data_IF_018305757256
#
_entry.id   IF_018305757256
#
_cell.length_a   1.000
_cell.length_b   1.000
_cell.length_c   1.000
_cell.angle_alpha   90.00
_cell.angle_beta   90.00
_cell.angle_gamma   90.00
#
_symmetry.space_group_name_H-M   'P 1'
#
loop_
_entity.id
_entity.type
_entity.pdbx_description
1 polymer ?
#
# COMPACT_ATOMS: atom_id res chain seq x y z
N UNK A 1 -89.64 11.62 -30.81
CA UNK A 1 -89.99 10.10 -31.13
C UNK A 1 -89.13 9.76 -31.05
N UNK A 2 -88.86 8.54 -30.51
CA UNK A 2 -87.49 7.34 -30.54
C UNK A 2 -86.48 7.16 -30.72
N UNK A 3 -86.16 6.44 -29.76
CA UNK A 3 -84.68 5.56 -29.11
C UNK A 3 -83.68 5.16 -30.33
N UNK A 4 -82.44 4.74 -29.49
CA UNK A 4 -81.86 3.66 -30.13
C UNK A 4 -80.39 3.49 -28.79
N UNK A 5 -80.42 3.16 -27.77
CA UNK A 5 -79.98 1.51 -28.09
C UNK A 5 -78.16 1.80 -28.14
N UNK A 6 -78.03 0.89 -26.70
CA UNK A 6 -76.20 0.93 -26.98
C UNK A 6 -75.59 -0.21 -27.48
N UNK A 7 -74.15 -0.08 -27.34
CA UNK A 7 -73.22 -0.96 -28.01
C UNK A 7 -71.83 -0.65 -27.09
N UNK A 8 -71.83 -0.97 -25.85
CA UNK A 8 -70.26 -1.64 -25.38
C UNK A 8 -69.78 -2.61 -25.81
N UNK A 9 -68.33 -1.98 -26.70
CA UNK A 9 -67.31 -2.48 -27.34
C UNK A 9 -65.93 -1.97 -26.21
N UNK A 10 -65.75 -3.10 -25.48
CA UNK A 10 -64.62 -3.45 -24.42
C UNK A 10 -63.38 -3.60 -25.47
N UNK A 11 -62.29 -2.84 -25.61
CA UNK A 11 -61.27 -3.04 -25.88
C UNK A 11 -60.17 -4.07 -25.13
N UNK A 12 -59.89 -4.93 -25.00
CA UNK A 12 -58.71 -5.32 -23.98
C UNK A 12 -57.95 -5.42 -24.80
N UNK A 13 -56.86 -4.40 -25.36
CA UNK A 13 -55.54 -3.87 -25.89
C UNK A 13 -54.48 -4.93 -25.06
N UNK A 14 -54.22 -6.31 -25.57
CA UNK A 14 -52.72 -6.91 -24.96
C UNK A 14 -51.76 -6.41 -24.88
N UNK A 15 -51.54 -5.52 -24.08
CA UNK A 15 -49.92 -5.08 -23.97
C UNK A 15 -48.96 -6.15 -24.04
N UNK A 16 -48.73 -6.62 -25.02
CA UNK A 16 -47.36 -7.92 -24.92
C UNK A 16 -46.31 -6.92 -25.06
N UNK A 17 -45.43 -6.50 -23.62
CA UNK A 17 -44.35 -6.21 -23.30
C UNK A 17 -43.68 -6.80 -23.43
N UNK A 18 -42.97 -6.98 -24.78
CA UNK A 18 -41.51 -7.40 -25.26
C UNK A 18 -40.65 -6.79 -24.31
N UNK A 19 -40.66 -8.10 -23.34
CA UNK A 19 -39.04 -7.65 -22.42
C UNK A 19 -37.87 -7.96 -23.46
N UNK A 20 -37.48 -6.88 -24.00
CA UNK A 20 -36.19 -7.11 -25.06
C UNK A 20 -35.35 -8.00 -24.29
N UNK A 21 -34.67 -8.94 -24.11
CA UNK A 21 -33.49 -9.53 -23.70
C UNK A 21 -32.07 -8.79 -23.95
N UNK A 22 -32.13 -7.36 -23.09
CA UNK A 22 -30.64 -6.37 -22.60
C UNK A 22 -29.77 -7.54 -22.83
N UNK A 23 -29.11 -7.64 -24.09
CA UNK A 23 -27.91 -8.52 -24.51
C UNK A 23 -26.82 -8.17 -24.05
N UNK A 24 -26.05 -8.72 -23.14
CA UNK A 24 -24.86 -7.44 -22.49
C UNK A 24 -23.31 -8.61 -23.04
N UNK A 25 -22.85 -7.87 -23.93
CA UNK A 25 -21.57 -8.22 -24.34
C UNK A 25 -20.48 -8.68 -22.97
N UNK A 26 -19.43 -9.38 -23.28
CA UNK A 26 -18.29 -10.17 -21.99
C UNK A 26 -17.86 -8.63 -21.97
N UNK A 27 -17.87 -8.29 -20.75
CA UNK A 27 -16.89 -6.96 -20.39
C UNK A 27 -15.32 -7.51 -19.27
N UNK A 28 -14.26 -6.56 -19.21
CA UNK A 28 -13.39 -6.73 -18.33
C UNK A 28 -13.38 -5.30 -17.22
N UNK A 29 -13.42 -6.20 -15.85
CA UNK A 29 -12.40 -4.74 -15.18
C UNK A 29 -11.54 -4.30 -15.71
N UNK A 30 -11.35 -2.46 -15.58
CA UNK A 30 -10.77 -1.52 -16.43
C UNK A 30 -9.20 -2.00 -16.11
N UNK A 31 -8.88 -2.45 -14.94
CA UNK A 31 -6.97 -2.94 -14.41
C UNK A 31 -7.37 -3.92 -15.72
N UNK A 32 -7.72 -5.21 -16.39
CA UNK A 32 -7.32 -5.86 -17.31
C UNK A 32 -7.52 -4.94 -18.54
N UNK A 33 -6.47 -4.77 -19.09
CA UNK A 33 -6.39 -3.76 -20.25
C UNK A 33 -5.11 -4.15 -20.80
N UNK A 34 -4.80 -3.29 -22.71
CA UNK A 34 -3.72 -3.56 -23.08
C UNK A 34 -2.82 -2.78 -22.33
N UNK A 35 -1.52 -2.59 -22.78
CA UNK A 35 -0.51 -2.27 -21.80
C UNK A 35 -0.04 -2.89 -20.32
N UNK A 36 -0.99 -3.68 -19.87
CA UNK A 36 -0.76 -3.84 -18.44
C UNK A 36 0.62 -4.66 -18.38
N UNK A 37 0.90 -5.16 -16.66
CA UNK A 37 1.75 -6.08 -16.31
C UNK A 37 0.80 -7.57 -15.40
N UNK A 38 0.98 -8.56 -15.88
CA UNK A 38 0.33 -9.39 -15.24
C UNK A 38 1.60 -10.37 -14.82
N UNK A 39 1.24 -10.78 -12.91
CA UNK A 39 2.28 -11.12 -12.03
C UNK A 39 2.49 -12.65 -12.34
N UNK A 40 3.84 -12.59 -12.67
CA UNK A 40 4.33 -13.87 -13.48
C UNK A 40 4.72 -15.22 -11.83
N UNK A 41 4.68 -16.10 -12.08
CA UNK A 41 4.75 -17.47 -11.28
C UNK A 41 3.88 -17.56 -10.01
N UNK A 42 2.23 -17.61 -10.57
CA UNK A 42 1.12 -17.48 -9.72
C UNK A 42 0.50 -17.74 -10.79
N UNK A 43 -1.10 -18.31 -10.51
CA UNK A 43 -2.06 -18.34 -11.38
C UNK A 43 -2.75 -17.11 -11.47
N UNK A 44 -3.13 -16.78 -13.09
CA UNK A 44 -3.35 -15.22 -13.49
C UNK A 44 -4.83 -15.77 -13.79
N UNK A 45 -5.49 -14.96 -12.68
CA UNK A 45 -6.80 -14.47 -12.60
C UNK A 45 -7.46 -13.62 -13.19
N UNK A 46 -8.35 -14.03 -14.73
CA UNK A 46 -8.82 -13.08 -15.29
C UNK A 46 -10.87 -12.95 -15.40
N UNK A 47 -11.33 -12.19 -14.84
CA UNK A 47 -12.53 -12.20 -14.89
C UNK A 47 -13.33 -10.85 -15.35
N UNK A 48 -14.79 -10.99 -15.01
CA UNK A 48 -15.71 -9.78 -15.93
C UNK A 48 -17.16 -10.45 -15.64
N UNK A 49 -17.71 -9.92 -16.79
CA UNK A 49 -19.24 -9.96 -16.49
C UNK A 49 -19.39 -10.55 -17.95
N UNK A 50 -20.62 -10.98 -17.98
CA UNK A 50 -21.32 -11.40 -19.79
C UNK A 50 -22.17 -11.83 -19.44
N UNK A 51 -23.40 -12.40 -20.42
CA UNK A 51 -24.48 -12.70 -20.60
C UNK A 51 -24.79 -14.31 -19.37
N UNK A 52 -25.83 -14.01 -18.89
CA UNK A 52 -25.95 -15.86 -18.18
C UNK A 52 -25.77 -16.90 -18.60
N UNK A 53 -25.17 -17.71 -18.24
CA UNK A 53 -25.37 -19.04 -18.79
C UNK A 53 -23.98 -19.48 -19.88
N UNK A 54 -23.10 -17.98 -20.42
CA UNK A 54 -22.24 -17.71 -22.06
C UNK A 54 -21.28 -18.13 -21.54
N UNK A 55 -20.59 -19.27 -22.32
CA UNK A 55 -18.94 -19.53 -22.46
C UNK A 55 -18.51 -18.64 -22.55
N UNK A 56 -16.80 -18.72 -21.76
CA UNK A 56 -16.28 -17.17 -21.52
C UNK A 56 -14.49 -17.95 -21.88
N UNK A 57 -14.33 -18.01 -22.73
CA UNK A 57 -13.20 -18.49 -23.09
C UNK A 57 -12.05 -17.54 -23.28
N UNK A 58 -10.97 -17.61 -22.18
CA UNK A 58 -10.03 -17.04 -22.40
C UNK A 58 -8.22 -17.50 -22.45
N UNK A 59 -7.07 -16.93 -23.38
CA UNK A 59 -6.22 -17.47 -24.10
C UNK A 59 -4.68 -16.64 -23.66
N UNK A 60 -3.82 -16.84 -23.59
CA UNK A 60 -2.55 -16.28 -23.73
C UNK A 60 -1.33 -17.10 -24.20
N UNK A 61 -1.79 -17.17 -25.98
CA UNK A 61 -0.79 -18.07 -26.44
C UNK A 61 -1.73 -19.72 -26.49
N UNK A 62 -0.89 -20.40 -26.05
CA UNK A 62 -1.77 -22.12 -25.91
C UNK A 62 -2.08 -22.08 -24.05
N UNK A 63 -1.89 -21.19 -23.20
CA UNK A 63 -2.31 -21.30 -22.34
C UNK A 63 -3.84 -20.91 -22.13
N UNK A 64 -4.78 -21.50 -21.79
CA UNK A 64 -6.57 -21.60 -21.84
C UNK A 64 -7.06 -21.76 -21.26
N UNK A 65 -8.29 -21.33 -20.32
CA UNK A 65 -8.95 -21.67 -19.88
C UNK A 65 -10.55 -21.14 -20.44
N UNK A 66 -11.22 -21.62 -19.85
CA UNK A 66 -13.19 -21.62 -19.88
C UNK A 66 -13.85 -21.53 -18.96
N UNK A 67 -14.58 -20.60 -18.67
CA UNK A 67 -15.78 -20.33 -17.49
C UNK A 67 -16.95 -20.19 -18.26
N UNK A 68 -18.07 -20.56 -17.42
CA UNK A 68 -19.33 -20.30 -17.69
C UNK A 68 -19.86 -19.01 -16.77
N UNK A 69 -20.38 -17.97 -17.26
CA UNK A 69 -20.98 -17.14 -16.31
C UNK A 69 -22.07 -17.20 -15.40
N UNK A 70 -22.52 -17.16 -14.76
CA UNK A 70 -23.23 -17.39 -13.45
C UNK A 70 -24.53 -16.46 -13.89
N UNK A 71 -25.42 -16.75 -12.71
CA UNK A 71 -26.92 -15.81 -12.83
C UNK A 71 -26.50 -14.55 -12.79
N UNK A 72 -25.99 -14.03 -11.89
CA UNK A 72 -25.62 -12.99 -12.01
C UNK A 72 -24.28 -12.01 -12.78
N UNK A 73 -24.08 -12.45 -13.90
CA UNK A 73 -23.33 -13.07 -15.11
C UNK A 73 -21.92 -12.59 -15.01
N UNK A 74 -21.39 -12.79 -13.41
CA UNK A 74 -20.04 -12.92 -13.42
C UNK A 74 -19.46 -14.16 -13.74
N UNK A 75 -18.27 -14.14 -14.20
CA UNK A 75 -17.30 -14.86 -14.59
C UNK A 75 -15.75 -15.29 -14.22
N UNK A 76 -14.83 -15.78 -13.79
CA UNK A 76 -13.47 -15.83 -13.69
C UNK A 76 -13.07 -16.51 -14.22
N UNK A 77 -12.11 -17.19 -14.65
CA UNK A 77 -10.59 -18.17 -15.31
C UNK A 77 -9.40 -18.17 -14.59
N UNK A 78 -8.31 -19.41 -13.97
CA UNK A 78 -7.19 -18.86 -13.86
C UNK A 78 -6.60 -19.75 -14.55
N UNK A 79 -6.06 -19.10 -15.63
CA UNK A 79 -4.93 -19.51 -16.63
C UNK A 79 -3.58 -20.01 -15.44
N UNK A 80 -2.61 -21.00 -16.16
CA UNK A 80 -1.74 -21.24 -15.77
C UNK A 80 -0.78 -20.55 -15.50
N UNK A 81 0.37 -20.37 -14.22
CA UNK A 81 1.57 -19.40 -14.18
C UNK A 81 2.09 -19.06 -15.30
N UNK A 82 2.68 -18.32 -15.54
CA UNK A 82 3.78 -17.48 -16.37
C UNK A 82 5.04 -17.00 -16.10
N UNK A 83 6.10 -17.41 -16.51
CA UNK A 83 7.65 -16.47 -16.12
C UNK A 83 7.80 -15.27 -16.97
N UNK A 84 8.34 -14.61 -16.26
CA UNK A 84 8.90 -13.14 -17.34
C UNK A 84 9.97 -13.81 -17.81
N UNK A 85 10.26 -12.91 -19.24
CA UNK A 85 11.60 -13.37 -19.95
C UNK A 85 11.15 -13.19 -21.31
N UNK A 86 9.81 -13.44 -21.50
CA UNK A 86 9.42 -13.02 -22.80
C UNK A 86 9.46 -11.86 -23.45
N UNK A 87 8.75 -11.88 -25.18
CA UNK A 87 7.95 -10.16 -25.26
C UNK A 87 6.66 -10.29 -25.07
N UNK A 88 6.04 -8.90 -25.28
CA UNK A 88 4.87 -8.81 -25.05
C UNK A 88 3.80 -9.93 -25.12
N UNK A 89 2.92 -10.23 -24.85
CA UNK A 89 1.83 -10.95 -25.27
C UNK A 89 0.38 -10.65 -25.63
N UNK A 90 -0.21 -11.81 -26.10
CA UNK A 90 -1.86 -11.02 -26.28
C UNK A 90 -2.47 -12.03 -25.63
N UNK A 91 -3.69 -11.61 -25.06
CA UNK A 91 -4.21 -12.00 -24.21
C UNK A 91 -5.79 -11.70 -24.83
N UNK A 92 -6.74 -12.61 -25.24
CA UNK A 92 -7.97 -13.09 -26.26
C UNK A 92 -8.75 -13.66 -24.98
N UNK A 93 -10.60 -13.17 -24.63
CA UNK A 93 -11.23 -13.17 -24.11
C UNK A 93 -12.38 -12.93 -25.26
N UNK A 94 -13.14 -14.63 -24.76
CA UNK A 94 -13.96 -14.76 -26.38
C UNK A 94 -15.09 -15.68 -25.97
N UNK A 95 -16.34 -14.76 -25.93
CA UNK A 95 -17.54 -15.02 -25.46
C UNK A 95 -18.64 -14.93 -27.00
N UNK A 96 -19.40 -14.47 -26.79
CA UNK A 96 -19.94 -13.71 -28.30
C UNK A 96 -19.51 -12.94 -28.74
N UNK A 97 -18.72 -11.88 -28.02
CA UNK A 97 -17.53 -10.77 -28.53
C UNK A 97 -16.40 -11.02 -28.28
N UNK A 98 -15.37 -10.70 -28.89
CA UNK A 98 -14.08 -10.76 -28.80
C UNK A 98 -13.37 -9.60 -27.81
N UNK A 99 -12.37 -9.68 -27.04
CA UNK A 99 -11.74 -8.62 -26.59
C UNK A 99 -10.47 -9.05 -26.79
N UNK A 100 -9.61 -8.12 -27.48
CA UNK A 100 -8.30 -8.53 -27.19
C UNK A 100 -7.14 -7.52 -26.62
N UNK A 101 -6.48 -7.99 -25.84
CA UNK A 101 -5.51 -7.20 -24.96
C UNK A 101 -3.89 -7.21 -25.43
N UNK A 102 -3.90 -6.19 -25.90
CA UNK A 102 -2.39 -6.20 -26.42
C UNK A 102 -1.17 -5.66 -25.86
N UNK A 103 0.07 -5.85 -26.04
CA UNK A 103 1.19 -5.21 -25.50
C UNK A 103 1.20 -5.85 -24.06
N UNK A 104 0.63 -7.14 -23.65
CA UNK A 104 0.81 -7.48 -21.94
C UNK A 104 2.07 -7.82 -21.94
N UNK A 105 2.46 -7.67 -20.72
CA UNK A 105 3.76 -8.10 -20.12
C UNK A 105 3.82 -9.00 -19.13
N UNK A 106 4.62 -9.71 -19.17
CA UNK A 106 4.25 -10.97 -17.98
C UNK A 106 5.94 -10.76 -16.89
N UNK A 107 5.35 -10.14 -15.31
CA UNK A 107 6.26 -9.67 -14.86
C UNK A 107 5.67 -9.43 -13.52
N UNK A 108 6.30 -8.73 -12.53
CA UNK A 108 6.21 -8.40 -10.71
C UNK A 108 5.33 -7.42 -10.94
N UNK A 109 3.99 -7.24 -10.13
CA UNK A 109 3.31 -6.60 -10.24
C UNK A 109 2.82 -6.09 -8.34
N UNK A 110 2.56 -4.66 -8.38
CA UNK A 110 2.77 -3.98 -7.18
C UNK A 110 1.48 -2.80 -6.71
N UNK A 111 1.17 -3.17 -5.77
CA UNK A 111 -0.16 -2.29 -5.51
C UNK A 111 0.28 -1.13 -4.26
N UNK A 112 0.44 0.09 -4.84
CA UNK A 112 0.62 1.76 -4.04
C UNK A 112 -0.50 2.08 -3.81
N UNK A 113 0.30 2.43 -2.05
CA UNK A 113 -1.99 2.96 -1.61
C UNK A 113 -1.23 3.90 0.37
N UNK A 114 -2.18 4.85 0.20
CA UNK A 114 -1.70 5.32 1.26
C UNK A 114 -2.39 7.02 0.82
N UNK A 115 -1.74 7.93 1.72
CA UNK A 115 -1.87 9.51 1.53
C UNK A 115 -0.99 10.17 0.99
N UNK A 116 -1.33 11.73 1.10
CA UNK A 116 -0.68 12.92 0.17
C UNK A 116 0.84 12.17 -0.06
N UNK A 117 1.84 11.39 0.92
CA UNK A 117 3.02 11.22 0.83
C UNK A 117 3.40 10.09 -0.04
N UNK A 118 2.29 9.11 0.04
CA UNK A 118 2.28 7.95 -1.59
C UNK A 118 2.04 8.61 -2.83
N UNK A 119 0.95 9.72 -2.70
CA UNK A 119 0.40 10.59 -3.61
C UNK A 119 1.56 11.33 -4.45
N UNK A 120 2.46 11.62 -3.81
CA UNK A 120 3.55 13.13 -4.09
C UNK A 120 4.39 12.14 -5.41
N UNK A 121 4.54 13.35 -6.63
CA UNK A 121 4.37 13.30 -7.55
C UNK A 121 6.08 13.30 -8.19
N UNK A 122 6.41 12.52 -8.96
CA UNK A 122 7.81 12.60 -9.80
C UNK A 122 8.18 14.32 -9.55
N UNK A 123 7.13 14.94 -10.46
CA UNK A 123 7.67 16.16 -10.53
C UNK A 123 7.69 17.30 -9.37
N UNK A 124 7.06 16.49 -8.60
CA UNK A 124 7.20 17.40 -6.96
C UNK A 124 8.17 16.80 -5.90
N UNK A 125 9.19 15.71 -6.46
CA UNK A 125 10.23 15.09 -5.56
C UNK A 125 11.59 16.37 -5.77
N UNK A 126 12.58 16.00 -5.59
CA UNK A 126 13.94 16.28 -5.69
C UNK A 126 14.44 15.73 -7.09
N UNK A 127 14.91 17.09 -7.87
CA UNK A 127 15.49 16.77 -9.18
C UNK A 127 14.65 16.54 -10.35
N UNK A 128 13.67 16.72 -10.31
CA UNK A 128 12.09 16.22 -11.15
C UNK A 128 12.50 16.21 -12.99
N UNK A 129 13.71 17.52 -12.90
CA UNK A 129 13.63 17.35 -14.63
C UNK A 129 14.68 16.14 -15.20
N UNK A 130 15.55 16.03 -14.25
CA UNK A 130 16.53 15.10 -14.96
C UNK A 130 15.48 13.24 -14.53
N UNK A 131 15.07 13.14 -13.48
CA UNK A 131 14.28 12.23 -13.12
C UNK A 131 13.25 11.53 -13.96
N UNK A 132 12.65 13.09 -14.59
CA UNK A 132 11.18 12.82 -15.77
C UNK A 132 12.10 12.20 -17.10
N UNK A 133 13.10 12.69 -17.28
CA UNK A 133 14.12 12.63 -18.97
C UNK A 133 14.74 11.85 -19.13
N UNK A 134 14.59 11.15 -17.55
CA UNK A 134 15.67 9.99 -17.75
C UNK A 134 14.43 8.71 -17.27
N UNK A 135 13.55 9.12 -17.15
CA UNK A 135 12.05 8.31 -17.31
C UNK A 135 11.97 6.84 -18.63
N UNK A 136 13.10 6.51 -18.99
CA UNK A 136 12.84 5.98 -20.62
C UNK A 136 12.85 4.00 -20.30
N UNK A 137 11.89 4.07 -19.52
CA UNK A 137 11.38 2.33 -18.45
C UNK A 137 10.06 1.54 -19.34
N UNK A 138 9.99 1.70 -20.93
CA UNK A 138 8.85 0.90 -21.37
C UNK A 138 8.14 -0.24 -20.51
N UNK A 139 9.83 -1.38 -20.25
CA UNK A 139 8.72 -2.51 -19.84
C UNK A 139 8.42 -1.75 -17.81
N UNK A 140 8.33 -0.96 -17.61
CA UNK A 140 7.73 -0.61 -16.27
C UNK A 140 6.29 0.01 -17.21
N UNK A 141 5.40 -0.82 -16.00
CA UNK A 141 3.55 -0.14 -16.58
C UNK A 141 3.16 0.93 -15.27
N UNK A 142 2.21 1.52 -16.10
CA UNK A 142 1.53 2.44 -14.97
C UNK A 142 0.42 2.56 -15.23
N UNK A 143 -0.39 2.19 -13.58
CA UNK A 143 -1.67 2.05 -13.51
C UNK A 143 -2.15 3.00 -12.47
N UNK A 144 -3.29 4.70 -13.05
CA UNK A 144 -3.52 5.41 -12.01
C UNK A 144 -5.19 5.24 -11.76
N UNK A 145 -5.49 4.98 -10.73
CA UNK A 145 -6.67 4.71 -10.01
C UNK A 145 -7.41 6.25 -9.46
N UNK A 146 -8.60 6.52 -10.17
CA UNK A 146 -8.86 8.00 -10.17
C UNK A 146 -9.64 7.71 -8.71
N UNK A 147 -9.78 8.63 -7.99
CA UNK A 147 -9.85 9.17 -6.60
C UNK A 147 -11.77 9.14 -6.82
N UNK A 148 -12.42 8.13 -6.28
CA UNK A 148 -13.76 7.97 -5.69
C UNK A 148 -13.72 7.06 -4.93
N UNK A 149 -14.44 8.03 -4.36
CA UNK A 149 -15.29 6.81 -2.49
C UNK A 149 -16.50 6.64 -2.70
N UNK A 150 -17.25 5.15 -2.67
CA UNK A 150 -17.83 4.66 -2.54
C UNK A 150 -18.45 3.75 -1.23
N UNK A 151 -19.68 4.02 -0.92
CA UNK A 151 -20.26 3.39 0.32
C UNK A 151 -20.45 1.65 0.04
N UNK A 152 -21.15 1.27 -1.82
CA UNK A 152 -20.29 -0.42 -1.54
C UNK A 152 -19.44 -0.59 -2.58
N UNK A 153 -19.09 -1.62 -2.60
CA UNK A 153 -17.94 -2.06 -3.68
C UNK A 153 -18.39 -1.63 -5.14
N UNK A 154 -17.61 -0.97 -6.22
CA UNK A 154 -18.04 -0.53 -7.15
C UNK A 154 -16.85 -0.68 -8.44
N UNK A 155 -17.10 -0.81 -9.34
CA UNK A 155 -16.54 -0.45 -10.80
C UNK A 155 -15.97 0.36 -10.68
N UNK A 156 -14.13 0.75 -11.04
CA UNK A 156 -13.86 2.15 -11.20
C UNK A 156 -13.75 2.70 -12.27
N UNK A 157 -14.39 3.98 -12.49
CA UNK A 157 -13.75 4.74 -13.69
C UNK A 157 -12.63 5.58 -13.63
N UNK A 158 -11.44 4.37 -14.20
CA UNK A 158 -10.04 5.35 -14.61
C UNK A 158 -10.29 6.73 -15.27
N UNK A 159 -8.79 7.08 -14.63
CA UNK A 159 -8.72 8.76 -15.13
C UNK A 159 -7.62 8.34 -16.60
N UNK A 160 -6.97 7.13 -16.49
CA UNK A 160 -6.56 7.02 -17.66
C UNK A 160 -6.22 5.37 -17.58
N UNK A 161 -6.28 4.47 -18.97
CA UNK A 161 -5.25 3.39 -19.24
C UNK A 161 -4.28 3.04 -18.62
N UNK A 162 -3.28 1.54 -18.43
CA UNK A 162 -2.26 1.37 -18.60
C UNK A 162 -1.48 2.45 -19.92
N UNK A 163 -0.34 2.59 -19.17
CA UNK A 163 0.25 3.31 -19.60
C UNK A 163 2.21 3.01 -19.29
N UNK A 164 2.89 3.33 -20.72
CA UNK A 164 4.27 2.65 -20.45
C UNK A 164 5.30 4.07 -19.84
N UNK A 165 6.29 3.60 -19.23
CA UNK A 165 7.11 4.79 -17.82
C UNK A 165 7.57 5.71 -19.62
N UNK A 166 7.11 6.48 -19.30
CA UNK A 166 8.15 7.58 -20.26
C UNK A 166 8.15 9.05 -19.59
N UNK A 167 9.46 10.08 -20.27
CA UNK A 167 9.05 11.08 -19.95
C UNK A 167 7.76 11.95 -19.85
N UNK A 168 7.08 11.57 -20.91
CA UNK A 168 5.72 11.96 -20.71
C UNK A 168 4.57 11.50 -19.80
N UNK A 169 4.30 10.46 -19.03
CA UNK A 169 3.41 9.75 -18.45
C UNK A 169 3.97 10.08 -16.90
N UNK A 170 5.26 9.95 -16.38
CA UNK A 170 5.95 9.39 -15.08
C UNK A 170 5.62 11.32 -14.19
N UNK A 171 5.69 12.09 -14.91
CA UNK A 171 5.77 13.12 -13.98
C UNK A 171 4.73 13.37 -12.92
N UNK A 172 3.50 12.64 -13.16
CA UNK A 172 2.08 13.01 -12.07
C UNK A 172 2.36 12.04 -11.63
N UNK A 173 2.90 10.67 -12.20
CA UNK A 173 2.88 9.69 -11.48
C UNK A 173 3.45 9.64 -9.96
N UNK A 174 3.10 8.25 -8.76
CA UNK A 174 3.72 8.74 -7.61
C UNK A 174 4.83 8.25 -7.40
N UNK A 175 5.81 9.11 -6.72
CA UNK A 175 7.18 9.09 -6.88
C UNK A 175 7.75 7.83 -6.18
N UNK A 176 7.10 7.81 -5.11
CA UNK A 176 7.35 6.26 -4.02
C UNK A 176 7.33 5.18 -5.07
N UNK A 177 6.42 5.55 -5.75
CA UNK A 177 6.07 3.66 -6.27
C UNK A 177 7.10 3.73 -7.83
N UNK A 178 7.31 4.41 -8.55
CA UNK A 178 7.95 4.87 -9.41
C UNK A 178 9.65 4.16 -8.97
N UNK A 179 9.95 4.83 -7.90
CA UNK A 179 11.82 4.83 -7.72
C UNK A 179 11.67 3.53 -7.05
N UNK A 180 10.33 2.76 -6.46
CA UNK A 180 10.69 1.49 -6.29
C UNK A 180 10.73 0.98 -7.16
N UNK A 181 9.49 0.92 -7.89
CA UNK A 181 9.38 0.11 -9.24
C UNK A 181 10.57 -0.20 -10.01
N UNK A 182 11.64 1.18 -10.25
CA UNK A 182 12.92 1.75 -11.12
C UNK A 182 14.03 0.51 -10.67
N UNK A 183 14.00 0.54 -8.93
CA UNK A 183 15.12 -0.31 -8.27
C UNK A 183 14.91 -1.62 -8.61
N UNK A 184 13.36 -2.36 -8.55
CA UNK A 184 12.82 -3.39 -8.67
C UNK A 184 13.66 -3.78 -10.15
N UNK A 185 12.99 -3.10 -11.13
CA UNK A 185 13.49 -3.45 -12.55
C UNK A 185 14.72 -3.79 -12.93
N UNK A 186 15.74 -2.52 -12.03
CA UNK A 186 17.20 -3.10 -12.33
C UNK A 186 17.93 -4.57 -12.10
N UNK A 187 17.09 -4.49 -10.82
CA UNK A 187 17.96 -4.99 -10.03
C UNK A 187 17.49 -6.72 -10.74
N UNK A 188 16.00 -7.23 -11.11
CA UNK A 188 15.23 -8.12 -11.15
C UNK A 188 15.53 -8.67 -12.37
N UNK A 189 15.55 -7.53 -13.72
CA UNK A 189 15.85 -7.30 -15.60
C UNK A 189 13.98 -7.80 -15.50
N UNK A 190 13.24 -7.86 -14.89
CA UNK A 190 11.89 -7.86 -15.25
C UNK A 190 10.71 -7.00 -15.43
N UNK A 191 9.76 -7.10 -16.26
CA UNK A 191 8.84 -6.18 -16.66
C UNK A 191 7.93 -5.78 -15.08
N UNK A 192 7.64 -4.60 -14.83
CA UNK A 192 7.10 -3.81 -13.32
C UNK A 192 5.99 -3.51 -13.63
N UNK A 193 4.41 -3.47 -13.43
CA UNK A 193 3.88 -3.32 -13.08
C UNK A 193 3.46 -2.12 -12.14
N UNK A 194 3.13 -0.77 -11.72
CA UNK A 194 2.81 -0.41 -10.57
C UNK A 194 1.43 0.29 -10.32
N UNK A 195 0.68 0.17 -9.46
CA UNK A 195 -0.74 0.33 -9.40
C UNK A 195 -0.86 1.35 -7.90
N UNK A 196 -1.16 2.74 -8.79
CA UNK A 196 -1.47 3.72 -7.38
C UNK A 196 -2.80 3.76 -6.99
N UNK A 197 -3.46 3.85 -5.65
CA UNK A 197 -4.26 3.87 -5.34
C UNK A 197 -3.89 5.11 -4.15
N UNK A 198 -3.88 6.22 -4.24
CA UNK A 198 -3.79 6.84 -3.37
C UNK A 198 -4.82 8.34 -3.25
N UNK A 199 -4.38 8.56 -1.91
CA UNK A 199 -5.58 9.88 -1.56
C UNK A 199 -5.21 10.57 -0.43
N UNK A 200 -4.45 12.07 -0.65
CA UNK A 200 -3.99 12.77 0.22
C UNK A 200 -4.67 13.22 1.53
N UNK A 201 -4.84 13.17 3.05
CA UNK A 201 -5.80 13.66 3.88
C UNK A 201 -6.28 12.66 4.29
N UNK A 202 -6.39 11.59 3.86
CA UNK A 202 -6.70 10.36 4.28
C UNK A 202 -6.84 9.08 5.56
N UNK A 203 -7.06 9.24 6.41
CA UNK A 203 -7.05 7.98 7.62
C UNK A 203 -7.00 6.75 6.52
N UNK A 204 -6.48 5.59 7.38
CA UNK A 204 -6.31 4.06 7.41
C UNK A 204 -7.91 3.37 6.90
N UNK A 205 -8.66 4.08 7.92
CA UNK A 205 -10.11 2.78 8.12
C UNK A 205 -11.00 3.21 6.96
N UNK A 206 -10.97 4.46 5.89
CA UNK A 206 -11.41 4.12 4.48
C UNK A 206 -10.87 3.06 3.47
N UNK A 207 -9.61 2.36 3.88
CA UNK A 207 -8.70 1.76 3.02
C UNK A 207 -8.91 0.31 3.39
N UNK A 208 -9.62 0.08 4.35
CA UNK A 208 -9.71 -0.93 4.81
C UNK A 208 -10.42 -1.95 4.34
N UNK A 209 -11.39 -3.04 4.01
CA UNK A 209 -11.70 -3.82 3.81
C UNK A 209 -12.38 -4.40 5.09
N UNK A 210 -14.10 -4.90 5.02
CA UNK A 210 -15.11 -5.27 6.23
C UNK A 210 -13.95 -6.29 6.94
N UNK A 211 -13.72 -7.35 5.77
CA UNK A 211 -13.04 -8.48 6.73
C UNK A 211 -11.35 -8.11 7.67
N UNK A 212 -11.07 -7.05 6.86
CA UNK A 212 -9.88 -6.14 7.90
C UNK A 212 -10.55 -5.80 9.29
N UNK A 213 -11.44 -5.08 9.66
CA UNK A 213 -12.16 -4.72 10.73
C UNK A 213 -12.62 -6.31 11.54
N UNK A 214 -13.25 -6.91 10.82
CA UNK A 214 -13.19 -8.62 11.27
C UNK A 214 -12.64 -8.95 12.37
N UNK A 215 -10.94 -9.09 11.33
CA UNK A 215 -10.12 -9.61 12.12
C UNK A 215 -9.05 -8.96 13.20
N UNK A 216 -10.11 -7.61 14.07
CA UNK A 216 -9.13 -7.36 14.68
C UNK A 216 -10.40 -7.09 15.80
N UNK A 217 -10.60 -7.61 17.25
CA UNK A 217 -11.44 -7.43 18.20
C UNK A 217 -11.51 -6.14 17.84
N UNK A 218 -10.83 -5.28 18.47
CA UNK A 218 -11.68 -3.78 18.95
C UNK A 218 -11.91 -2.82 17.97
N UNK A 219 -11.87 -3.50 16.63
CA UNK A 219 -12.79 -2.84 15.66
C UNK A 219 -13.93 -3.34 15.07
N UNK A 220 -14.29 -4.51 15.35
CA UNK A 220 -15.54 -5.09 15.35
C UNK A 220 -16.42 -4.04 15.00
N UNK A 221 -16.85 -2.86 16.03
CA UNK A 221 -17.87 -1.99 15.61
C UNK A 221 -17.71 -1.00 14.61
N UNK A 222 -16.78 -0.72 13.84
CA UNK A 222 -16.47 0.13 12.90
C UNK A 222 -16.98 -1.34 11.88
N UNK A 223 -16.71 -2.62 12.00
CA UNK A 223 -17.19 -3.70 10.82
C UNK A 223 -18.76 -3.58 10.43
N UNK A 224 -19.39 -3.48 11.54
CA UNK A 224 -21.00 -3.59 12.13
C UNK A 224 -21.57 -2.21 11.85
N UNK A 225 -20.53 -1.20 11.73
CA UNK A 225 -21.51 0.27 11.06
C UNK A 225 -21.13 -0.12 9.45
N UNK A 226 -19.90 -0.46 8.88
CA UNK A 226 -19.85 -0.23 7.45
C UNK A 226 -21.10 -1.25 6.67
N UNK A 227 -21.16 -2.61 7.64
CA UNK A 227 -22.30 -3.64 7.04
C UNK A 227 -23.09 -2.42 6.92
N UNK A 228 -23.70 -2.00 8.18
CA UNK A 228 -25.29 -0.81 8.26
C UNK A 228 -24.98 0.02 7.28
N UNK A 229 -24.30 0.37 7.16
CA UNK A 229 -24.07 1.90 6.02
C UNK A 229 -24.58 0.96 4.25
N UNK A 230 -23.26 -0.24 4.07
CA UNK A 230 -23.77 -1.19 2.86
C UNK A 230 -25.20 -1.91 2.67
N UNK A 231 -25.71 -2.06 3.86
CA UNK A 231 -27.21 -2.00 3.16
C UNK A 231 -28.20 -1.46 3.36
N UNK A 232 -28.06 -0.06 3.65
CA UNK A 232 -28.69 0.96 2.83
C UNK A 232 -27.74 1.92 2.64
N UNK A 233 -27.66 1.73 1.30
CA UNK A 233 -26.59 2.95 0.60
C UNK A 233 -27.35 3.92 0.18
N UNK A 234 -28.08 3.86 -0.41
CA UNK A 234 -29.40 5.47 -0.69
C UNK A 234 -29.33 6.16 0.75
N UNK A 235 -29.21 5.91 1.41
CA UNK A 235 -29.23 7.09 2.45
C UNK A 235 -27.97 7.53 2.96
N UNK A 236 -26.63 7.09 2.46
CA UNK A 236 -25.30 7.20 2.69
C UNK A 236 -24.52 7.86 2.07
N UNK A 237 -24.19 8.51 2.35
CA UNK A 237 -22.69 10.05 1.57
C UNK A 237 -21.64 8.79 1.28
N UNK A 238 -21.07 8.86 0.34
CA UNK A 238 -19.67 8.46 0.22
C UNK A 238 -18.94 9.36 0.33
N UNK A 239 -17.80 9.70 1.26
CA UNK A 239 -16.32 10.11 1.17
C UNK A 239 -15.31 9.81 1.69
N UNK A 240 -14.36 10.39 1.37
CA UNK A 240 -12.97 9.50 1.40
C UNK A 240 -12.93 9.60 3.29
N UNK A 241 -13.17 9.90 4.27
CA UNK A 241 -13.19 9.65 5.27
C UNK A 241 -13.93 8.96 5.81
N UNK A 242 -14.82 8.44 5.26
CA UNK A 242 -15.77 7.08 5.57
C UNK A 242 -14.82 5.65 5.86
N UNK A 243 -15.19 4.32 6.97
CA UNK A 243 -14.57 2.93 6.52
C UNK A 243 -15.19 2.67 5.79
N UNK A 244 -13.82 1.65 4.81
CA UNK A 244 -14.13 1.43 3.72
C UNK A 244 -14.61 1.89 2.48
N UNK A 245 -14.76 3.00 2.68
CA UNK A 245 -15.40 4.12 1.27
C UNK A 245 -14.18 3.62 0.22
N UNK A 246 -13.07 4.29 0.36
CA UNK A 246 -11.82 4.19 -0.75
C UNK A 246 -11.54 2.63 -1.12
N UNK A 247 -11.70 2.20 -0.25
CA UNK A 247 -11.40 0.18 -0.34
C UNK A 247 -12.81 0.19 -1.77
N UNK A 248 -13.66 0.66 -1.42
CA UNK A 248 -14.86 0.23 -1.80
C UNK A 248 -14.82 0.89 -3.69
N UNK A 249 -14.23 2.07 -3.64
CA UNK A 249 -14.38 2.70 -4.52
C UNK A 249 -12.83 2.93 -5.98
N UNK A 250 -11.69 2.65 -5.05
CA UNK A 250 -10.61 2.48 -5.69
C UNK A 250 -9.78 1.14 -5.54
N UNK A 251 -9.61 0.33 -4.66
CA UNK A 251 -9.01 -0.81 -4.75
C UNK A 251 -9.81 -2.23 -4.94
N UNK A 252 -11.52 -2.16 -4.31
CA UNK A 252 -12.33 -3.57 -4.78
C UNK A 252 -11.97 -4.03 -6.41
N UNK A 253 -12.28 -3.06 -7.31
CA UNK A 253 -12.07 -3.27 -8.24
C UNK A 253 -10.58 -4.02 -8.85
N UNK A 254 -9.68 -3.78 -8.27
CA UNK A 254 -8.44 -4.63 -8.36
C UNK A 254 -8.18 -6.08 -8.14
N UNK A 255 -9.17 -6.39 -7.35
CA UNK A 255 -9.65 -7.51 -6.51
C UNK A 255 -10.04 -8.48 -7.55
N UNK A 256 -9.80 -9.73 -8.17
CA UNK A 256 -8.64 -10.61 -7.54
C UNK A 256 -7.42 -10.50 -8.70
N UNK A 257 -7.50 -9.66 -9.28
CA UNK A 257 -5.74 -9.00 -10.06
C UNK A 257 -4.77 -9.90 -9.54
N UNK A 258 -3.72 -10.40 -9.69
CA UNK A 258 -2.89 -11.22 -9.65
C UNK A 258 -1.51 -9.81 -9.43
N UNK A 259 -1.13 -9.81 -7.57
CA UNK A 259 -0.33 -9.20 -7.50
C UNK A 259 1.34 -9.71 -6.70
N UNK A 260 2.40 -9.25 -6.65
CA UNK A 260 3.04 -9.38 -5.87
C UNK A 260 3.37 -9.01 -4.25
N UNK A 261 2.21 -8.26 -4.10
CA UNK A 261 2.54 -7.41 -2.97
C UNK A 261 2.17 -6.06 -2.84
N UNK A 262 2.07 -5.25 -2.11
CA UNK A 262 1.54 -3.88 -1.73
C UNK A 262 2.73 -3.14 -1.10
N UNK A 263 2.65 -1.95 -1.71
CA UNK A 263 3.58 -0.98 -0.56
C UNK A 263 2.56 0.09 -0.40
N UNK A 264 3.19 0.71 1.07
CA UNK A 264 2.00 1.87 1.93
C UNK A 264 2.88 2.80 2.40
N UNK A 265 2.12 3.95 2.25
CA UNK A 265 2.47 5.35 3.20
C UNK A 265 1.45 6.21 3.39
N UNK A 266 0.78 6.13 5.33
CA UNK A 266 0.14 6.51 5.55
C UNK A 266 0.59 6.75 7.03
N UNK A 267 -0.11 7.64 8.12
CA UNK A 267 -0.32 7.29 8.86
C UNK A 267 -0.72 8.52 9.66
N UNK A 268 -0.11 9.76 8.96
CA UNK A 268 -0.08 11.36 9.51
C UNK A 268 -1.65 12.02 9.79
N UNK A 269 -2.92 11.07 9.24
CA UNK A 269 -4.15 11.65 9.63
C UNK A 269 -4.80 10.50 10.53
N UNK A 270 -3.58 9.35 11.42
CA UNK A 270 -4.10 9.08 12.14
C UNK A 270 -3.16 9.28 13.28
N UNK A 271 -2.10 10.16 13.70
CA UNK A 271 -1.16 10.52 14.34
C UNK A 271 -1.32 10.05 15.67
N UNK A 272 -2.80 11.01 15.99
CA UNK A 272 -2.92 10.86 17.58
C UNK A 272 -3.94 9.66 18.24
N UNK A 273 -3.51 8.45 17.47
CA UNK A 273 -4.16 7.21 17.40
C UNK A 273 -2.96 6.15 18.21
N UNK A 274 -1.79 6.64 18.29
CA UNK A 274 -0.67 6.31 19.20
C UNK A 274 -0.99 4.05 18.67
N UNK A 275 -0.97 3.98 19.97
CA UNK A 275 -0.98 2.11 19.52
C UNK A 275 -1.92 1.07 19.05
N UNK A 276 -2.95 2.57 18.83
CA UNK A 276 -4.66 2.06 18.42
C UNK A 276 -4.22 2.15 16.87
N UNK A 277 -3.10 2.88 16.16
CA UNK A 277 -2.73 2.62 14.47
C UNK A 277 -2.25 1.06 14.49
N UNK A 278 -1.80 0.46 15.41
CA UNK A 278 -1.29 -0.79 15.10
C UNK A 278 -2.17 -1.97 14.66
N UNK A 279 -3.34 -1.77 15.61
CA UNK A 279 -4.55 -2.58 15.16
C UNK A 279 -5.01 -2.34 14.24
N UNK A 280 -5.13 -1.00 13.41
CA UNK A 280 -5.55 -0.44 12.73
C UNK A 280 -4.70 -1.14 11.16
N UNK A 281 -3.48 -1.06 11.26
CA UNK A 281 -2.43 -1.36 10.24
C UNK A 281 -2.69 -3.37 10.21
N UNK A 282 -3.03 -3.93 11.42
CA UNK A 282 -2.97 -5.19 11.23
C UNK A 282 -4.27 -5.40 10.33
N UNK A 283 -5.18 -4.74 10.63
CA UNK A 283 -6.87 -4.71 9.98
C UNK A 283 -6.69 -4.25 8.75
N UNK A 284 -5.82 -3.55 8.09
CA UNK A 284 -5.54 -3.04 6.88
C UNK A 284 -5.04 -3.97 6.08
N UNK A 285 -4.00 -5.03 6.60
CA UNK A 285 -2.48 -5.64 5.66
C UNK A 285 -3.85 -7.13 5.83
N UNK A 286 -4.43 -7.81 7.19
CA UNK A 286 -5.47 -8.84 6.79
C UNK A 286 -6.34 -9.12 6.17
N UNK A 287 -6.96 -7.61 5.85
CA UNK A 287 -8.33 -7.23 5.15
C UNK A 287 -8.07 -7.50 4.20
N UNK A 288 -6.58 -6.93 3.28
CA UNK A 288 -6.46 -6.84 2.16
C UNK A 288 -5.85 -8.12 1.65
N UNK A 289 -5.03 -9.14 2.59
CA UNK A 289 -4.25 -10.33 2.39
C UNK A 289 -5.80 -11.46 2.11
N UNK A 290 -7.11 -11.27 2.76
CA UNK A 290 -8.01 -12.29 2.86
C UNK A 290 -9.15 -12.02 2.03
N UNK A 291 -9.42 -10.31 1.42
CA UNK A 291 -9.90 -10.65 0.00
C UNK A 291 -9.38 -10.67 -1.20
N UNK A 292 -7.80 -10.46 -1.86
CA UNK A 292 -7.54 -10.95 -2.31
C UNK A 292 -6.64 -12.75 -2.46
N UNK A 293 -6.96 -13.25 -1.45
CA UNK A 293 -6.94 -14.26 -1.47
C UNK A 293 -5.41 -15.33 -2.03
N UNK A 294 -4.13 -14.44 -1.46
CA UNK A 294 -3.05 -14.66 -2.18
C UNK A 294 -2.20 -15.18 -1.11
N UNK A 295 -2.59 -15.37 -0.43
CA UNK A 295 -2.03 -15.86 1.30
C UNK A 295 -1.19 -14.38 1.82
N UNK A 296 -0.19 -14.57 2.55
CA UNK A 296 0.74 -13.57 3.44
C UNK A 296 1.28 -12.88 2.42
N UNK A 297 0.83 -12.35 1.04
CA UNK A 297 1.78 -11.26 0.34
C UNK A 297 2.59 -10.71 1.11
N UNK A 298 3.76 -9.99 0.39
CA UNK A 298 4.17 -8.73 0.83
C UNK A 298 3.95 -7.20 0.96
N UNK A 299 3.89 -7.01 2.42
CA UNK A 299 2.97 -5.71 2.58
C UNK A 299 4.03 -4.42 3.84
N UNK A 300 4.71 -3.91 2.44
CA UNK A 300 6.15 -2.93 2.90
C UNK A 300 5.57 -1.58 3.51
N UNK A 301 5.66 -0.98 4.24
CA UNK A 301 5.11 0.11 4.75
C UNK A 301 6.18 1.67 4.69
N UNK A 302 5.67 2.44 4.96
CA UNK A 302 6.63 4.25 5.20
C UNK A 302 6.51 4.66 6.97
N UNK A 303 7.68 4.32 7.78
CA UNK A 303 7.52 4.97 8.72
C UNK A 303 7.43 6.77 8.81
N UNK A 304 6.59 7.25 9.15
CA UNK A 304 6.50 8.44 8.90
C UNK A 304 7.96 9.40 9.50
N UNK A 305 7.95 10.47 8.62
CA UNK A 305 9.22 11.34 8.48
C UNK A 305 8.72 12.41 9.57
N UNK A 306 9.66 12.73 10.62
CA UNK A 306 9.50 14.14 11.82
C UNK A 306 8.92 15.37 11.06
N UNK A 307 8.13 15.50 11.78
CA UNK A 307 7.60 17.07 11.44
C UNK A 307 7.11 17.67 12.60
N UNK A 308 7.40 18.87 12.79
CA UNK A 308 6.54 19.50 13.80
C UNK A 308 4.94 19.79 13.60
N UNK A 309 3.94 19.50 14.15
CA UNK A 309 2.68 19.58 14.17
C UNK A 309 2.24 20.69 15.21
N UNK A 310 1.22 20.80 15.40
CA UNK A 310 0.95 22.01 15.94
C UNK A 310 0.76 22.01 17.12
N UNK A 311 1.10 23.97 17.63
CA UNK A 311 1.98 24.34 18.80
C UNK A 311 1.14 23.86 20.24
N UNK A 312 -0.02 22.76 19.80
CA UNK A 312 -0.67 22.46 20.75
C UNK A 312 -0.29 21.08 21.23
N UNK A 313 0.12 20.23 19.71
CA UNK A 313 0.16 18.75 19.74
C UNK A 313 1.61 18.42 20.71
N UNK A 314 1.30 17.54 21.51
CA UNK A 314 2.47 16.37 22.22
C UNK A 314 3.56 15.93 21.70
N UNK A 315 4.54 16.44 22.05
CA UNK A 315 5.87 16.11 21.15
C UNK A 315 6.06 14.64 21.25
N UNK A 316 5.28 13.90 21.74
CA UNK A 316 5.53 12.48 21.39
C UNK A 316 4.07 11.54 20.84
N UNK A 317 3.70 12.44 19.95
CA UNK A 317 2.23 11.99 19.61
C UNK A 317 2.94 11.02 18.07
N UNK A 318 4.29 11.84 17.62
CA UNK A 318 4.67 11.19 16.37
C UNK A 318 5.51 9.84 16.73
N UNK A 319 6.12 9.76 17.86
CA UNK A 319 6.62 8.39 18.57
C UNK A 319 6.08 7.10 18.67
N UNK A 320 4.24 8.19 19.16
CA UNK A 320 3.78 6.79 19.55
C UNK A 320 3.23 6.17 18.53
N UNK A 321 3.03 6.55 16.99
CA UNK A 321 3.05 6.26 15.55
C UNK A 321 4.11 5.51 14.97
N UNK A 322 5.62 5.77 15.19
CA UNK A 322 6.38 4.97 14.89
C UNK A 322 7.08 3.84 15.66
N UNK A 323 6.37 4.03 17.31
CA UNK A 323 6.48 2.46 17.72
C UNK A 323 5.15 1.20 16.98
N UNK A 324 3.92 1.85 16.76
CA UNK A 324 3.11 1.48 16.28
C UNK A 324 3.46 0.65 14.87
N UNK A 325 4.12 1.52 14.29
CA UNK A 325 4.58 0.92 12.77
C UNK A 325 5.93 0.34 12.87
N UNK A 326 6.25 0.15 13.70
CA UNK A 326 7.43 -0.91 13.82
C UNK A 326 6.77 -2.18 14.54
N UNK A 327 6.09 -2.57 15.45
CA UNK A 327 5.21 -3.29 16.24
C UNK A 327 4.95 -3.93 15.08
N UNK A 328 3.99 -3.80 13.81
CA UNK A 328 3.37 -4.20 12.95
C UNK A 328 5.22 -5.03 11.81
N UNK A 329 6.15 -4.85 11.91
CA UNK A 329 6.69 -5.51 11.92
C UNK A 329 7.24 -7.42 12.08
N UNK A 330 6.70 -7.67 13.02
CA UNK A 330 5.88 -8.79 13.92
C UNK A 330 5.24 -9.70 12.94
N UNK A 331 4.04 -9.20 12.04
CA UNK A 331 3.66 -9.91 11.27
C UNK A 331 4.29 -10.39 9.97
N UNK A 332 4.41 -11.27 9.18
CA UNK A 332 5.03 -12.19 8.17
C UNK A 332 4.34 -10.90 7.19
N UNK A 333 5.81 -11.16 6.05
CA UNK A 333 6.27 -10.85 5.17
C UNK A 333 6.19 -9.09 5.17
N UNK A 334 6.26 -8.31 6.08
CA UNK A 334 6.41 -7.04 6.44
C UNK A 334 7.51 -6.37 6.25
N UNK A 335 7.83 -5.34 5.92
CA UNK A 335 9.09 -4.99 6.32
C UNK A 335 8.48 -2.96 6.12
N UNK A 336 9.79 -2.54 6.62
CA UNK A 336 9.46 -0.93 7.29
C UNK A 336 10.69 -0.04 6.44
N UNK A 337 10.71 0.96 5.41
CA UNK A 337 11.67 1.64 5.45
C UNK A 337 11.34 2.93 6.68
N UNK A 338 12.40 3.02 7.28
CA UNK A 338 12.68 4.17 8.30
C UNK A 338 12.82 5.75 6.99
N UNK A 339 12.43 6.85 8.04
CA UNK A 339 12.78 8.16 7.22
C UNK A 339 13.05 9.12 7.94
N UNK A 340 13.31 8.63 9.31
CA UNK A 340 13.96 9.73 10.41
C UNK A 340 15.15 10.79 9.95
N UNK A 341 15.75 10.46 8.79
CA UNK A 341 16.74 11.07 8.15
C UNK A 341 16.03 12.10 6.67
N UNK A 342 14.93 11.80 6.49
CA UNK A 342 14.30 11.92 5.07
C UNK A 342 13.45 13.52 5.75
N UNK A 343 13.73 14.34 5.99
CA UNK A 343 12.58 15.36 6.75
C UNK A 343 12.70 16.65 6.15
N UNK A 344 11.90 17.46 6.45
CA UNK A 344 12.11 19.00 6.77
C UNK A 344 10.98 19.25 7.45
N UNK A 345 11.52 19.88 9.10
CA UNK A 345 10.50 19.72 10.58
C UNK A 345 9.21 21.27 10.15
N UNK A 346 9.17 21.50 8.73
CA UNK A 346 8.13 22.84 8.25
C UNK A 346 7.60 21.90 7.19
N UNK A 347 7.95 21.23 6.41
CA UNK A 347 6.98 20.10 5.09
C UNK A 347 6.60 18.78 5.72
N UNK A 348 5.59 18.55 5.85
CA UNK A 348 4.89 17.45 6.00
C UNK A 348 5.12 16.16 4.86
N UNK A 349 5.46 16.90 3.51
CA UNK A 349 6.15 16.29 2.53
C UNK A 349 7.35 16.58 1.88
N UNK A 350 8.30 15.73 2.83
CA UNK A 350 9.63 15.58 2.52
C UNK A 350 9.55 14.76 1.15
N UNK A 351 10.46 15.78 0.07
CA UNK A 351 10.93 15.93 -1.51
C UNK A 351 11.44 14.69 -1.69
N UNK A 352 12.70 14.11 -0.86
CA UNK A 352 13.18 13.13 -1.34
C UNK A 352 12.00 11.48 -1.12
N UNK A 353 12.12 11.28 -2.29
CA UNK A 353 10.90 10.06 -2.45
C UNK A 353 11.69 9.10 -2.94
N UNK A 354 13.39 9.19 -3.27
CA UNK A 354 14.34 8.42 -3.99
C UNK A 354 14.41 7.39 -2.83
N UNK A 355 14.84 8.37 -2.24
CA UNK A 355 15.08 7.17 -0.73
C UNK A 355 14.45 6.31 -0.56
N UNK A 356 12.94 6.77 -0.20
CA UNK A 356 11.88 5.96 0.30
C UNK A 356 11.72 5.09 -0.55
N UNK A 357 11.17 5.32 -1.82
CA UNK A 357 11.10 3.47 -2.69
C UNK A 357 12.64 2.92 -2.99
N UNK A 358 14.10 3.59 -3.05
CA UNK A 358 15.04 2.43 -2.71
C UNK A 358 14.83 1.67 -1.62
N UNK A 359 14.37 2.66 -0.21
CA UNK A 359 14.32 1.56 0.95
C UNK A 359 13.30 0.43 1.09
N UNK A 360 12.51 0.75 0.59
CA UNK A 360 10.99 -0.53 0.04
C UNK A 360 11.80 -0.97 -1.01
N UNK A 361 12.56 -0.67 -2.02
CA UNK A 361 12.75 -2.25 -2.64
C UNK A 361 13.87 -3.12 -2.51
N UNK A 362 14.99 -2.29 -1.56
CA UNK A 362 15.82 -3.20 -1.11
C UNK A 362 15.11 -4.32 -0.15
N UNK A 363 14.03 -3.96 1.24
CA UNK A 363 13.31 -4.71 1.66
C UNK A 363 12.41 -5.88 0.71
N UNK A 364 11.93 -5.36 -0.42
CA UNK A 364 11.32 -6.50 -1.50
C UNK A 364 12.38 -7.34 -2.31
N UNK A 365 13.27 -6.87 -2.76
CA UNK A 365 14.61 -7.65 -2.84
C UNK A 365 15.69 -8.44 -2.06
N UNK A 366 15.36 -8.11 -0.63
CA UNK A 366 16.01 -9.31 0.34
C UNK A 366 15.00 -10.38 0.63
N UNK A 367 13.72 -9.82 0.95
CA UNK A 367 13.10 -10.49 1.58
C UNK A 367 12.34 -11.49 0.92
N UNK A 368 11.37 -10.68 -0.63
CA UNK A 368 10.79 -11.75 -1.36
C UNK A 368 11.13 -12.43 -2.66
N UNK A 369 12.40 -11.55 -2.76
CA UNK A 369 13.48 -11.98 -4.41
C UNK A 369 14.42 -12.81 -3.92
N UNK A 370 15.06 -13.14 -2.50
CA UNK A 370 15.74 -14.08 -2.51
C UNK A 370 17.26 -13.40 -2.39
N UNK A 371 17.33 -11.88 -2.09
CA UNK A 371 18.62 -11.27 -2.56
C UNK A 371 19.28 -11.14 -1.11
N UNK A 372 19.83 -12.21 -0.10
CA UNK A 372 19.56 -12.56 1.18
C UNK A 372 20.70 -11.22 1.27
N UNK A 373 21.91 -11.06 0.95
CA UNK A 373 23.26 -10.63 0.88
C UNK A 373 23.15 -9.00 1.12
N UNK A 374 21.57 -8.15 0.61
CA UNK A 374 21.38 -7.12 0.86
C UNK A 374 21.16 -6.96 2.09
N UNK A 375 21.90 -5.35 2.78
CA UNK A 375 21.50 -4.76 3.62
C UNK A 375 20.19 -3.90 3.42
N UNK A 376 19.33 -4.77 4.23
CA UNK A 376 18.19 -4.03 3.58
C UNK A 376 17.32 -3.41 4.54
N UNK A 377 17.54 -2.74 5.83
CA UNK A 377 17.48 -2.25 6.81
C UNK A 377 18.37 -1.44 7.66
N UNK A 378 17.84 -0.48 8.37
CA UNK A 378 18.70 -0.10 9.22
C UNK A 378 18.56 -0.52 10.86
N UNK A 379 19.33 -0.26 11.42
CA UNK A 379 19.42 -0.70 12.81
C UNK A 379 17.81 -0.72 13.67
N UNK A 380 17.39 -1.56 14.40
CA UNK A 380 16.15 -1.91 14.87
C UNK A 380 16.45 -1.88 16.59
N UNK A 381 16.00 -1.81 17.18
CA UNK A 381 15.95 -2.06 19.05
C UNK A 381 15.83 -3.53 18.87
N UNK A 382 16.51 -4.56 19.60
CA UNK A 382 16.92 -6.04 19.47
C UNK A 382 16.48 -5.92 21.62
N UNK A 383 17.46 -4.87 21.81
CA UNK A 383 17.58 -5.51 23.31
C UNK A 383 18.38 -4.30 24.70
N UNK A 384 17.97 -4.05 25.94
CA UNK A 384 18.48 -3.23 26.38
C UNK A 384 19.66 -4.66 27.79
N UNK A 385 20.88 -3.82 28.26
CA UNK A 385 21.07 -4.48 29.17
C UNK A 385 21.80 -3.53 29.94
N UNK A 386 21.47 -3.32 31.45
CA UNK A 386 22.31 -2.39 32.58
C UNK A 386 23.33 -3.16 32.85
N UNK A 387 24.66 -2.33 32.66
CA UNK A 387 25.91 -2.25 33.06
C UNK A 387 26.79 -1.36 33.66
N UNK A 388 26.45 -1.51 35.18
CA UNK A 388 26.58 -0.40 36.39
C UNK A 388 25.86 1.03 36.03
N UNK A 389 25.95 1.97 35.89
CA UNK A 389 25.65 3.40 35.73
C UNK A 389 25.31 3.82 34.19
N UNK A 390 25.36 2.72 33.21
CA UNK A 390 25.03 2.60 31.64
C UNK A 390 24.22 1.53 30.93
N UNK A 391 23.88 1.90 29.92
CA UNK A 391 23.01 0.81 29.48
C UNK A 391 23.56 0.98 27.74
N UNK A 392 23.45 -0.53 28.14
CA UNK A 392 23.96 -1.39 26.74
C UNK A 392 22.81 -1.34 25.60
N UNK A 393 22.62 -1.39 24.33
CA UNK A 393 21.73 -1.21 23.41
C UNK A 393 22.13 -2.23 22.00
N UNK A 394 21.65 -3.05 22.18
CA UNK A 394 21.54 -4.05 20.80
C UNK A 394 21.05 -3.59 19.68
N UNK A 395 21.15 -4.03 18.81
CA UNK A 395 20.43 -3.71 17.17
C UNK A 395 20.06 -4.71 16.25
N UNK A 396 19.52 -4.97 15.99
CA UNK A 396 19.21 -6.39 14.32
C UNK A 396 19.86 -5.28 13.55
N UNK A 397 19.67 -6.04 12.34
CA UNK A 397 20.25 -4.91 11.10
C UNK A 397 21.46 -3.85 11.14
N UNK A 398 22.70 -4.61 11.86
CA UNK A 398 23.56 -3.37 11.63
C UNK A 398 24.03 -3.53 10.77
N UNK A 399 23.86 -4.40 9.48
CA UNK A 399 25.15 -4.83 8.64
C UNK A 399 26.42 -4.65 8.57
N UNK A 400 27.27 -4.01 8.30
CA UNK A 400 28.89 -3.50 8.35
C UNK A 400 28.93 -3.35 9.85
N UNK A 401 28.56 -2.81 10.58
CA UNK A 401 28.67 -2.30 11.74
C UNK A 401 27.54 -0.75 11.92
N UNK A 402 28.09 -0.27 12.89
CA UNK A 402 26.74 1.25 13.42
C UNK A 402 28.00 2.93 12.77
N UNK A 403 27.38 3.35 12.36
CA UNK A 403 27.87 4.93 12.64
C UNK A 403 26.88 5.86 12.82
N UNK A 404 27.46 7.35 13.05
CA UNK A 404 27.10 8.59 13.14
C UNK A 404 27.21 9.02 11.50
N UNK A 405 26.05 9.37 10.98
CA UNK A 405 25.72 10.10 9.27
C UNK A 405 26.96 10.95 9.16
N UNK A 406 26.96 11.59 10.27
CA UNK A 406 27.82 12.92 9.97
C UNK A 406 29.01 13.24 10.62
N UNK A 407 29.24 12.14 11.67
CA UNK A 407 30.50 12.27 12.02
C UNK A 407 30.54 12.53 13.07
N UNK A 408 29.22 13.28 13.79
CA UNK A 408 29.50 13.94 15.15
C UNK A 408 28.69 12.67 16.39
N UNK A 409 29.03 13.55 17.65
CA UNK A 409 28.83 12.85 18.39
C UNK A 409 27.02 11.79 18.70
N UNK A 410 26.82 10.56 18.93
CA UNK A 410 25.13 10.29 18.47
C UNK A 410 23.45 11.05 19.49
N UNK A 411 22.81 11.75 18.54
CA UNK A 411 22.02 12.14 19.05
C UNK A 411 20.75 11.74 19.68
N UNK A 412 19.82 12.39 20.22
CA UNK A 412 18.45 11.86 20.59
C UNK A 412 17.94 10.64 21.50
N UNK A 413 19.26 10.53 22.10
CA UNK A 413 19.25 9.49 23.15
C UNK A 413 19.20 10.18 24.51
N UNK A 414 17.45 9.44 25.07
CA UNK A 414 17.79 9.88 26.65
C UNK A 414 17.63 8.91 27.39
N UNK A 415 17.44 8.99 28.97
CA UNK A 415 17.95 7.70 29.96
C UNK A 415 17.38 8.10 31.09
N UNK A 416 16.41 7.92 31.76
CA UNK A 416 16.06 7.76 33.06
C UNK A 416 16.22 6.13 33.94
N UNK A 417 16.04 6.74 35.05
CA UNK A 417 16.45 5.01 36.32
C UNK A 417 15.08 4.85 36.00
N UNK A 418 14.57 3.91 37.32
CA UNK A 418 13.56 3.43 37.80
C UNK A 418 12.63 4.35 38.57
N UNK A 419 12.68 5.33 38.76
CA UNK A 419 11.61 6.65 39.00
C UNK A 419 12.03 7.63 38.22
N UNK A 420 10.97 8.94 37.86
CA UNK A 420 12.02 10.38 37.66
C UNK A 420 11.46 10.51 36.03
N UNK A 421 12.03 11.84 35.55
CA UNK A 421 12.07 12.06 33.89
C UNK A 421 12.95 10.97 33.18
N UNK A 422 13.11 11.07 32.11
CA UNK A 422 14.13 11.28 31.14
C UNK A 422 14.68 12.35 30.81
N UNK A 423 16.34 12.13 30.81
CA UNK A 423 17.82 13.16 30.87
C UNK A 423 18.09 12.93 29.49
N UNK A 424 18.54 13.81 29.11
CA UNK A 424 19.30 13.59 27.92
C UNK A 424 20.68 13.09 27.89
N UNK A 425 21.35 11.84 27.44
CA UNK A 425 22.00 11.53 27.61
C UNK A 425 23.45 10.99 26.62
N UNK A 426 24.30 10.87 27.38
CA UNK A 426 25.75 10.39 26.18
C UNK A 426 25.73 9.21 25.83
N UNK A 427 25.88 8.96 24.22
CA UNK A 427 25.73 7.73 23.60
C UNK A 427 26.73 7.36 22.85
N UNK A 428 27.39 6.29 22.84
CA UNK A 428 28.64 6.21 21.76
C UNK A 428 28.66 4.59 21.14
N UNK A 429 28.94 4.14 20.26
CA UNK A 429 29.34 2.95 19.69
C UNK A 429 30.13 2.38 19.85
N UNK A 430 30.14 1.03 20.56
CA UNK A 430 30.59 0.43 21.32
C UNK A 430 30.96 -1.23 20.28
N UNK A 431 31.59 -1.64 19.22
CA UNK A 431 30.94 -3.16 18.70
C UNK A 431 30.18 -2.67 18.06
N UNK A 432 28.75 -3.81 18.11
CA UNK A 432 28.03 -3.90 17.44
C UNK A 432 26.65 -3.14 18.13
N UNK A 433 26.98 -2.37 19.11
CA UNK A 433 25.87 -1.93 20.29
C UNK A 433 26.38 -0.41 20.27
N UNK A 434 25.25 0.37 21.32
CA UNK A 434 25.37 1.29 22.02
C UNK A 434 25.51 1.27 22.97
N UNK A 435 26.48 2.21 24.09
CA UNK A 435 26.23 2.30 25.40
C UNK A 435 26.44 3.72 25.67
N UNK A 436 25.01 3.78 26.45
CA UNK A 436 23.92 4.88 26.64
C UNK A 436 24.44 5.14 28.10
N UNK A 437 24.55 6.29 28.59
CA UNK A 437 25.07 6.76 30.02
C UNK A 437 24.51 8.57 30.11
N UNK A 438 24.47 8.81 31.60
CA UNK A 438 24.30 10.28 31.95
C UNK A 438 24.65 10.28 33.53
N UNK A 439 25.09 11.68 33.60
CA UNK A 439 25.60 11.68 35.28
C UNK A 439 24.81 12.00 35.78
N UNK A 440 23.67 12.18 35.47
CA UNK A 440 22.54 12.44 36.62
C UNK A 440 21.70 11.06 36.97
N UNK A 441 21.68 9.87 35.87
CA UNK A 441 21.52 8.67 35.76
C UNK A 441 22.12 7.47 36.85
N UNK A 442 22.31 7.23 37.92
CA UNK A 442 23.17 6.54 38.87
C UNK A 442 22.70 4.69 38.52
N UNK A 443 21.52 5.13 38.63
CA UNK A 443 20.70 3.46 38.21
C UNK A 443 19.70 3.50 37.16
N UNK A 444 20.39 3.22 36.11
CA UNK A 444 19.01 3.57 34.89
C UNK A 444 18.56 2.19 34.72
N UNK A 445 17.10 2.74 34.17
CA UNK A 445 16.23 1.57 33.98
C UNK A 445 15.80 1.65 32.70
N UNK A 446 15.65 2.69 31.76
CA UNK A 446 15.07 3.10 30.49
C UNK A 446 15.91 3.84 29.66
N UNK A 447 15.79 3.53 28.25
CA UNK A 447 16.37 4.49 27.66
C UNK A 447 15.57 4.58 26.11
N UNK A 448 15.26 5.84 25.86
CA UNK A 448 14.58 6.09 24.46
C UNK A 448 16.00 6.90 22.86
N UNK A 449 15.31 6.34 21.84
CA UNK A 449 16.28 6.71 20.65
C UNK A 449 14.91 7.63 20.03
N UNK A 450 15.30 9.08 19.40
CA UNK A 450 14.39 9.49 18.46
C UNK A 450 13.46 10.10 18.70
N UNK A 451 12.48 9.77 20.31
CA UNK A 451 11.57 9.79 20.97
C UNK A 451 10.75 11.25 21.35
N UNK A 452 11.12 12.21 20.09
CA UNK A 452 10.34 13.16 19.68
C UNK A 452 10.02 13.33 18.47
N UNK A 453 8.67 13.97 18.20
CA UNK A 453 8.62 14.66 16.91
C UNK A 453 8.83 15.46 15.60
N UNK A 454 10.34 16.03 16.40
CA UNK A 454 11.63 16.53 15.87
C UNK A 454 12.43 16.33 15.95
N UNK A 455 13.09 14.53 16.05
CA UNK A 455 13.94 13.94 16.14
C UNK A 455 14.20 13.76 14.60
N UNK A 456 15.67 14.36 14.67
CA UNK A 456 16.52 14.18 13.38
C UNK A 456 17.94 13.06 13.84
N UNK A 457 18.09 11.98 14.15
CA UNK A 457 18.83 11.38 14.95
C UNK A 457 19.60 11.00 13.75
N UNK A 458 21.13 11.17 14.24
CA UNK A 458 22.34 10.27 12.92
C UNK A 458 22.87 8.99 13.08
N UNK A 459 22.15 8.40 14.08
CA UNK A 459 22.76 6.80 14.00
C UNK A 459 21.95 5.81 12.74
N UNK A 460 22.69 5.27 12.46
CA UNK A 460 22.78 4.28 10.96
C UNK A 460 23.44 3.22 11.09
N UNK A 461 23.37 2.28 10.35
CA UNK A 461 24.41 0.93 9.84
C UNK A 461 25.54 2.05 8.98
N UNK A 462 26.22 1.09 8.45
CA UNK A 462 27.53 1.18 7.76
C UNK A 462 26.92 1.36 6.20
N UNK A 463 26.19 0.44 5.76
CA UNK A 463 25.29 1.09 4.42
C UNK A 463 24.41 2.33 4.52
N UNK A 464 24.72 2.94 5.49
CA UNK A 464 23.73 4.29 5.13
C UNK A 464 21.74 4.22 5.25
N UNK A 465 21.81 2.88 6.25
CA UNK A 465 20.04 3.14 6.29
C UNK A 465 20.20 3.40 8.03
N UNK A 466 19.16 4.19 8.02
CA UNK A 466 18.83 5.36 9.59
C UNK A 466 18.52 4.09 10.52
N UNK A 467 18.80 4.31 11.48
CA UNK A 467 17.99 3.60 12.66
C UNK A 467 16.81 4.14 13.64
N UNK A 468 15.78 3.10 13.63
CA UNK A 468 14.43 3.07 14.02
C UNK A 468 14.35 4.26 15.18
N UNK A 469 13.31 5.12 15.78
CA UNK A 469 13.44 5.31 16.88
C UNK A 469 12.49 3.91 17.73
N UNK A 470 12.98 4.05 19.11
CA UNK A 470 12.26 2.71 19.73
C UNK A 470 12.63 3.82 21.48
N UNK A 471 11.70 2.84 22.26
CA UNK A 471 12.10 3.04 23.92
C UNK A 471 11.90 1.85 24.42
N UNK A 472 12.29 1.66 25.34
CA UNK A 472 12.55 0.66 26.34
C UNK A 472 11.18 0.38 27.14
N UNK A 473 11.06 -1.14 28.00
CA UNK A 473 10.10 -0.63 28.91
C UNK A 473 10.48 -0.11 30.26
N UNK A 474 9.90 0.34 30.97
CA UNK A 474 10.06 1.13 32.45
C UNK A 474 9.66 -0.01 33.37
#
# INVERSE_FOLDING_TARGET
MSRMSWCAGLVVASLLASSGIARADVKLPKVLASNMVLQQKQAIPIWGTADAGEDVTVSIGNNKAIAKAGADGKWSVKLKELTAGGGPVEVVVKGKNEIKLTNVLIGEVWVASGQSNMEWSVAASVNPKEEIEAAKFPNIRLFHVRKVPAVTPQEVVLDRDWSECSPETISNFSAVAYFFGRHLHKELNVPIGLINTSWGGTAIEPWTPIAGFESVESLKPIAEQVKAQQAKPEGAKAGAGGPSHLYNGMVHHLVPFGIRGAIWYQGESNRGQGVGYEQRMHALINGWRSVWGQGDFPFLFVQLAPYKYGPTDPQFLLPQIWEAQTKVLAMKNTGMAVTTDITHLTDIHPKNKQDVGKRLALWALAKTYGKSDLVYSGPLYKSMKVDGNKVRIEFDHIGGGLKARDGKPLSWFTIAGKEGDFVEATATIDGSSVVVSSDKITDPAAVRFGWDQLAEPNLMNAAGLPAGPFRTSR
#
